data_IF_372262706039
#
_entry.id   IF_372262706039
#
_cell.length_a   1.000
_cell.length_b   1.000
_cell.length_c   1.000
_cell.angle_alpha   90.00
_cell.angle_beta   90.00
_cell.angle_gamma   90.00
#
_symmetry.space_group_name_H-M   'P 1'
#
loop_
_entity.id
_entity.type
_entity.pdbx_description
1 polymer ?
#
# COMPACT_ATOMS: atom_id res chain seq x y z
N UNK A 1 5.24 -8.75 -17.69
CA UNK A 1 4.92 -9.91 -17.30
C UNK A 1 4.02 -10.13 -16.14
N UNK A 2 3.05 -9.91 -16.16
CA UNK A 2 2.20 -10.26 -14.68
C UNK A 2 2.72 -11.51 -13.95
N UNK A 3 3.51 -11.40 -12.89
CA UNK A 3 3.35 -12.70 -12.19
C UNK A 3 1.81 -13.11 -11.75
N UNK A 4 1.05 -13.85 -12.55
CA UNK A 4 0.18 -14.72 -11.59
C UNK A 4 0.05 -15.05 -10.79
N UNK A 5 0.24 -14.33 -9.18
CA UNK A 5 0.00 -14.69 -7.79
C UNK A 5 -0.78 -15.79 -7.88
N UNK A 6 -0.67 -17.01 -7.87
CA UNK A 6 -0.99 -18.18 -7.68
C UNK A 6 -1.79 -17.94 -6.30
N UNK A 7 -3.10 -18.60 -5.99
CA UNK A 7 -3.87 -17.89 -4.48
C UNK A 7 -3.17 -19.03 -3.99
N UNK A 8 -2.82 -19.24 -2.88
CA UNK A 8 -1.76 -20.02 -1.68
C UNK A 8 -3.22 -21.42 -1.28
N UNK A 9 -2.71 -22.67 -1.49
CA UNK A 9 -3.48 -23.59 -1.19
C UNK A 9 -4.14 -23.53 -0.42
N UNK A 10 -5.66 -23.44 -0.03
CA UNK A 10 -6.25 -23.57 0.48
C UNK A 10 -6.29 -24.74 1.77
N UNK A 11 -5.57 -24.22 3.15
CA UNK A 11 -5.16 -25.08 4.43
C UNK A 11 -6.39 -24.83 5.85
N UNK A 12 -6.04 -25.72 6.47
CA UNK A 12 -6.92 -25.93 8.13
C UNK A 12 -6.91 -24.42 8.78
N UNK A 13 -5.70 -24.02 8.55
CA UNK A 13 -5.47 -22.59 9.09
C UNK A 13 -6.07 -21.10 8.84
N UNK A 14 -6.85 -21.37 7.62
CA UNK A 14 -7.45 -20.60 6.98
C UNK A 14 -8.58 -20.88 7.14
N UNK A 15 -9.57 -22.02 7.36
CA UNK A 15 -10.92 -22.58 7.68
C UNK A 15 -11.14 -21.90 8.43
N UNK A 16 -10.99 -20.96 9.88
CA UNK A 16 -11.36 -20.71 10.95
C UNK A 16 -11.92 -19.41 10.54
N UNK A 17 -10.80 -18.73 9.88
CA UNK A 17 -10.94 -17.19 9.20
C UNK A 17 -12.31 -17.17 8.19
N UNK A 18 -12.00 -18.25 7.02
CA UNK A 18 -13.09 -18.19 6.10
C UNK A 18 -14.31 -18.67 6.47
N UNK A 19 -14.77 -18.73 7.70
CA UNK A 19 -16.04 -19.29 8.23
C UNK A 19 -16.70 -18.01 9.14
N UNK A 20 -15.68 -17.14 9.91
CA UNK A 20 -16.26 -15.73 10.16
C UNK A 20 -16.40 -15.19 9.02
N UNK A 21 -15.25 -14.86 7.85
CA UNK A 21 -15.88 -14.31 6.72
C UNK A 21 -16.88 -15.05 6.00
N UNK A 22 -17.63 -15.86 5.94
CA UNK A 22 -18.88 -16.44 5.87
C UNK A 22 -20.30 -15.76 6.39
N UNK A 23 -19.70 -15.59 7.57
CA UNK A 23 -20.71 -15.26 8.91
C UNK A 23 -20.78 -13.72 8.65
N UNK A 24 -19.69 -13.13 8.52
CA UNK A 24 -20.06 -11.58 8.51
C UNK A 24 -21.01 -11.27 7.55
N UNK A 25 -20.87 -11.98 5.81
CA UNK A 25 -20.97 -11.09 5.13
C UNK A 25 -22.44 -11.72 5.11
N UNK A 26 -23.37 -12.57 5.37
CA UNK A 26 -24.34 -13.66 5.89
C UNK A 26 -25.22 -12.50 7.01
N UNK A 27 -24.23 -11.82 7.96
CA UNK A 27 -25.17 -11.01 9.13
C UNK A 27 -25.59 -9.25 7.93
N UNK A 28 -24.76 -9.09 7.41
CA UNK A 28 -24.95 -8.14 5.72
C UNK A 28 -25.62 -7.98 5.15
N UNK A 29 -26.08 -9.77 4.51
CA UNK A 29 -26.73 -9.65 3.26
C UNK A 29 -26.24 -10.01 2.22
N UNK A 30 -25.32 -10.02 2.06
CA UNK A 30 -23.88 -10.06 1.09
C UNK A 30 -23.86 -11.40 0.78
N UNK A 31 -23.82 -12.41 1.21
CA UNK A 31 -23.57 -13.65 1.01
C UNK A 31 -24.91 -14.68 1.61
N UNK A 32 -25.60 -15.33 0.89
CA UNK A 32 -26.67 -16.34 1.07
C UNK A 32 -26.33 -18.11 0.70
N UNK A 33 -24.79 -18.52 -0.06
CA UNK A 33 -24.48 -19.85 0.19
C UNK A 33 -24.07 -20.51 1.18
N UNK A 34 -23.15 -21.19 0.60
CA UNK A 34 -22.86 -22.27 1.89
C UNK A 34 -21.81 -21.88 3.21
N UNK A 35 -21.42 -22.83 3.92
CA UNK A 35 -20.56 -22.22 5.19
C UNK A 35 -19.07 -21.57 5.12
N UNK A 36 -18.67 -21.09 3.81
CA UNK A 36 -17.31 -21.14 2.95
C UNK A 36 -17.98 -19.63 2.04
N UNK A 37 -17.06 -18.40 1.76
CA UNK A 37 -17.52 -17.72 0.67
C UNK A 37 -16.71 -18.52 -0.30
N UNK A 38 -17.21 -19.12 -1.72
CA UNK A 38 -16.42 -19.00 -2.81
C UNK A 38 -16.97 -18.40 -4.06
N UNK A 39 -15.67 -18.38 -4.99
CA UNK A 39 -15.99 -17.69 -5.89
C UNK A 39 -15.38 -18.73 -7.39
N UNK A 40 -15.84 -18.81 -8.17
CA UNK A 40 -15.51 -19.23 -9.29
C UNK A 40 -14.94 -18.54 -10.39
N UNK A 41 -13.75 -18.61 -10.61
CA UNK A 41 -12.64 -17.77 -11.67
C UNK A 41 -11.96 -18.66 -12.92
N UNK A 42 -11.96 -18.41 -13.63
CA UNK A 42 -11.98 -18.99 -15.11
C UNK A 42 -11.70 -20.97 -14.59
N UNK A 43 -12.51 -21.05 -14.10
CA UNK A 43 -12.54 -22.36 -13.90
C UNK A 43 -12.18 -23.40 -12.52
N UNK A 44 -11.74 -22.17 -11.83
CA UNK A 44 -11.24 -22.28 -10.75
C UNK A 44 -11.74 -21.67 -9.60
N UNK A 45 -12.04 -22.59 -8.26
CA UNK A 45 -12.73 -22.44 -7.22
C UNK A 45 -11.97 -21.79 -6.26
N UNK A 46 -11.88 -20.93 -5.60
CA UNK A 46 -11.78 -19.77 -4.92
C UNK A 46 -12.10 -19.74 -3.11
N UNK A 47 -11.83 -19.71 -2.56
CA UNK A 47 -12.33 -19.67 -0.85
C UNK A 47 -12.00 -17.85 -0.03
N UNK A 48 -12.51 -17.24 0.06
CA UNK A 48 -12.22 -15.97 0.80
C UNK A 48 -12.32 -16.45 2.10
N UNK A 49 -10.78 -15.99 2.15
CA UNK A 49 -10.46 -16.28 4.02
C UNK A 49 -10.35 -15.08 4.74
N UNK A 50 -9.98 -13.81 4.09
CA UNK A 50 -9.87 -12.50 4.89
C UNK A 50 -10.36 -11.84 3.65
N UNK A 51 -11.07 -10.50 4.49
CA UNK A 51 -11.69 -9.56 3.46
C UNK A 51 -11.25 -7.66 3.96
N UNK A 52 -9.96 -8.05 4.66
CA UNK A 52 -9.29 -6.98 4.92
C UNK A 52 -9.74 -6.29 6.35
N UNK A 53 -10.62 -6.63 6.93
CA UNK A 53 -11.12 -5.84 8.18
C UNK A 53 -10.36 -5.58 9.17
N UNK A 54 -9.03 -4.77 8.68
CA UNK A 54 -8.11 -4.41 9.87
C UNK A 54 -7.50 -2.93 9.37
N UNK A 55 -7.15 -1.93 10.55
CA UNK A 55 -6.63 -1.63 10.60
C UNK A 55 -5.57 -1.58 9.04
N UNK A 56 -4.92 -0.56 8.25
CA UNK A 56 -4.05 -0.37 7.18
C UNK A 56 -2.56 -0.54 8.11
N UNK A 57 -1.05 -0.99 8.13
CA UNK A 57 -0.36 -0.34 8.40
C UNK A 57 0.42 -0.05 7.63
N UNK A 58 1.41 1.06 8.40
CA UNK A 58 1.87 1.78 7.55
C UNK A 58 2.40 2.08 6.24
N UNK A 59 3.27 1.14 5.76
CA UNK A 59 3.57 0.51 4.68
C UNK A 59 2.55 0.63 3.91
N UNK A 60 1.64 -0.46 4.22
CA UNK A 60 0.01 -0.04 3.19
C UNK A 60 -0.16 1.13 3.03
N UNK A 61 -0.25 1.86 3.99
CA UNK A 61 -0.88 3.57 3.66
C UNK A 61 0.15 4.09 2.89
N UNK A 62 1.01 4.33 2.68
CA UNK A 62 2.12 5.09 1.90
C UNK A 62 2.31 4.53 0.58
N UNK A 63 2.30 3.06 0.40
CA UNK A 63 1.98 2.31 -0.94
C UNK A 63 0.54 2.80 -1.11
N UNK A 64 -0.56 2.74 -1.16
CA UNK A 64 -2.10 3.08 -1.28
C UNK A 64 -1.70 4.76 -1.79
N UNK A 65 -0.96 5.62 -1.49
CA UNK A 65 -1.13 6.80 -1.27
C UNK A 65 0.01 6.70 -3.00
N UNK A 66 0.56 6.07 -3.55
CA UNK A 66 1.59 5.58 -4.31
C UNK A 66 3.31 5.97 -3.89
N UNK A 67 3.59 6.26 -2.87
CA UNK A 67 4.94 6.32 -2.57
C UNK A 67 5.81 4.87 -2.80
N UNK A 68 7.18 5.24 -2.95
CA UNK A 68 7.81 3.75 -3.76
C UNK A 68 7.78 2.95 -2.77
N UNK A 69 8.30 1.72 -2.71
CA UNK A 69 8.34 0.84 -1.69
C UNK A 69 9.73 1.50 -0.94
N UNK A 70 10.69 1.55 -1.33
CA UNK A 70 11.61 1.71 -0.45
C UNK A 70 12.17 3.31 0.17
N UNK A 71 10.83 4.07 -0.13
CA UNK A 71 10.50 5.35 0.79
C UNK A 71 11.29 5.37 2.24
N UNK A 72 11.67 5.68 2.43
CA UNK A 72 11.77 5.44 4.31
C UNK A 72 11.20 6.41 4.93
N UNK A 73 10.24 5.71 6.23
CA UNK A 73 8.81 6.05 6.43
C UNK A 73 9.88 5.57 8.23
N UNK A 74 10.75 4.78 8.43
CA UNK A 74 10.52 4.35 9.52
C UNK A 74 11.39 5.60 10.46
N UNK A 75 11.66 6.82 10.05
CA UNK A 75 12.43 7.63 10.90
C UNK A 75 13.54 9.18 9.86
N UNK A 76 14.31 9.40 10.24
CA UNK A 76 14.93 10.53 9.51
C UNK A 76 16.73 10.71 10.55
N UNK A 77 17.42 11.07 9.59
CA UNK A 77 18.78 11.27 9.71
C UNK A 77 18.77 12.71 10.32
N UNK A 78 19.03 13.36 11.40
CA UNK A 78 18.99 14.35 12.18
C UNK A 78 20.55 14.48 12.81
N UNK A 79 21.12 16.18 12.83
CA UNK A 79 22.39 16.41 12.98
C UNK A 79 21.72 17.01 14.87
N UNK A 80 23.20 16.24 15.59
CA UNK A 80 23.24 16.97 16.57
C UNK A 80 24.02 18.37 17.30
N UNK A 81 23.81 18.90 18.33
CA UNK A 81 24.32 20.13 18.59
C UNK A 81 25.77 20.11 18.01
N UNK A 82 26.39 18.89 18.25
CA UNK A 82 28.04 19.22 17.98
C UNK A 82 28.35 18.19 16.36
N UNK A 83 27.41 18.57 15.61
CA UNK A 83 27.60 17.85 14.39
C UNK A 83 27.04 16.82 13.91
N UNK A 84 27.26 16.12 14.74
CA UNK A 84 27.25 14.25 14.50
C UNK A 84 26.01 13.89 14.08
N UNK A 85 25.95 13.07 12.82
CA UNK A 85 24.73 12.36 12.59
C UNK A 85 24.10 11.34 13.53
N UNK A 86 22.94 11.40 13.68
CA UNK A 86 22.11 10.64 14.32
C UNK A 86 20.81 10.15 13.54
N UNK A 87 20.01 8.78 13.78
CA UNK A 87 18.96 8.39 13.37
C UNK A 87 18.03 8.12 14.66
N UNK A 88 17.01 9.26 14.28
CA UNK A 88 15.96 9.40 14.69
C UNK A 88 14.65 8.74 14.11
N UNK A 89 14.53 7.36 15.17
CA UNK A 89 13.47 6.58 14.77
C UNK A 89 11.76 7.02 15.16
N UNK A 90 10.94 6.83 14.04
CA UNK A 90 9.60 7.24 14.27
C UNK A 90 8.65 6.11 14.96
N UNK A 91 8.00 6.76 16.01
CA UNK A 91 6.85 5.32 16.18
C UNK A 91 6.02 5.35 15.36
N UNK A 92 5.30 4.60 15.37
CA UNK A 92 3.70 4.09 14.52
C UNK A 92 2.59 5.01 14.06
N UNK A 93 2.70 5.31 15.31
CA UNK A 93 1.66 6.66 15.23
C UNK A 93 2.42 8.01 14.41
N UNK A 94 3.57 8.29 14.41
CA UNK A 94 4.33 9.49 13.63
C UNK A 94 4.34 9.14 12.54
N UNK A 95 4.70 7.91 12.13
CA UNK A 95 4.55 7.28 10.41
C UNK A 95 3.06 7.23 9.82
N UNK A 96 1.75 7.10 10.50
CA UNK A 96 0.63 7.17 10.12
C UNK A 96 0.48 8.83 9.92
N UNK A 97 0.74 9.91 11.01
CA UNK A 97 0.50 11.01 10.91
C UNK A 97 0.75 11.66 9.55
N UNK A 98 2.47 11.05 9.67
CA UNK A 98 3.13 11.86 8.20
C UNK A 98 2.02 11.14 7.22
N UNK A 99 1.80 10.21 6.84
CA UNK A 99 0.97 9.73 5.74
C UNK A 99 -0.60 10.45 5.44
N UNK A 100 -0.98 10.50 6.88
CA UNK A 100 -1.81 11.14 6.75
C UNK A 100 -2.23 12.80 6.06
N UNK A 101 -1.07 13.49 6.25
CA UNK A 101 -0.88 14.79 5.97
C UNK A 101 0.27 14.82 4.47
N UNK A 102 0.56 13.64 3.97
CA UNK A 102 1.26 13.92 3.01
C UNK A 102 0.32 13.54 1.65
N UNK A 103 0.66 14.81 0.34
CA UNK A 103 0.19 14.60 -0.88
C UNK A 103 0.97 13.05 -1.45
N UNK A 104 -0.42 12.84 -2.64
CA UNK A 104 -0.46 11.62 -3.24
C UNK A 104 0.97 11.79 -4.31
N UNK A 105 2.07 11.10 -4.47
CA UNK A 105 3.24 11.67 -5.62
C UNK A 105 3.10 11.64 -6.75
N UNK A 106 2.02 10.44 -7.09
CA UNK A 106 1.50 10.43 -8.96
C UNK A 106 0.72 11.68 -9.10
N UNK A 107 -0.47 12.28 -8.35
CA UNK A 107 -0.92 13.44 -8.21
C UNK A 107 -0.14 14.75 -8.35
N UNK A 108 0.68 14.64 -7.33
CA UNK A 108 1.74 15.62 -7.22
C UNK A 108 2.33 15.92 -8.81
N UNK A 109 3.14 14.92 -8.76
CA UNK A 109 3.91 14.74 -10.41
C UNK A 109 3.01 15.29 -11.52
N UNK A 110 1.76 14.84 -12.02
CA UNK A 110 0.48 15.30 -12.75
C UNK A 110 0.43 16.70 -12.55
N UNK A 111 0.12 17.48 -11.57
CA UNK A 111 -0.10 18.36 -11.13
C UNK A 111 0.92 19.39 -11.81
N UNK A 112 2.24 18.99 -11.15
CA UNK A 112 3.92 19.74 -11.50
C UNK A 112 4.03 19.81 -13.03
N UNK A 113 3.63 18.46 -13.47
CA UNK A 113 4.04 18.48 -14.35
C UNK A 113 3.13 19.51 -15.67
N UNK A 114 2.12 19.74 -15.43
CA UNK A 114 0.45 20.32 -15.90
C UNK A 114 1.40 21.67 -16.13
N UNK A 115 1.98 22.26 -14.89
CA UNK A 115 1.92 23.59 -14.62
C UNK A 115 3.22 24.44 -14.80
N UNK A 116 4.14 22.95 -14.90
CA UNK A 116 5.78 23.40 -14.84
C UNK A 116 6.38 22.52 -15.95
N UNK A 117 5.67 22.64 -17.23
CA UNK A 117 6.44 22.15 -18.67
C UNK A 117 7.70 22.98 -18.72
N UNK A 118 7.18 23.94 -18.78
CA UNK A 118 8.82 24.89 -19.28
C UNK A 118 10.06 24.64 -18.35
N UNK A 119 9.72 24.38 -17.06
CA UNK A 119 10.53 24.30 -16.10
C UNK A 119 12.05 22.76 -16.64
N UNK A 120 10.93 21.92 -17.38
CA UNK A 120 11.13 20.27 -17.32
C UNK A 120 12.26 20.35 -18.78
N UNK A 121 11.88 21.20 -19.57
CA UNK A 121 12.60 21.17 -21.06
C UNK A 121 14.46 21.86 -20.34
N UNK A 122 14.31 22.34 -19.57
CA UNK A 122 15.98 22.87 -19.70
C UNK A 122 16.80 21.79 -18.76
N UNK A 123 15.88 21.18 -18.25
CA UNK A 123 17.25 19.59 -17.84
C UNK A 123 17.63 18.75 -19.24
N UNK A 124 16.75 18.73 -19.61
CA UNK A 124 17.81 18.08 -21.39
C UNK A 124 18.56 18.85 -22.17
N UNK A 125 18.31 20.07 -22.19
CA UNK A 125 19.45 21.20 -22.71
C UNK A 125 20.38 21.05 -22.18
N UNK A 126 20.19 21.00 -20.65
CA UNK A 126 21.59 20.70 -19.78
C UNK A 126 22.53 19.22 -19.87
N UNK A 127 22.01 18.45 -20.56
CA UNK A 127 22.63 17.42 -20.66
C UNK A 127 23.42 17.17 -21.81
N UNK A 128 22.56 17.60 -22.94
CA UNK A 128 23.36 17.71 -24.45
C UNK A 128 24.13 18.65 -24.72
N UNK A 129 25.03 19.63 -23.48
CA UNK A 129 25.97 20.42 -23.65
C UNK A 129 26.97 20.12 -22.76
N UNK A 130 27.82 18.88 -22.58
CA UNK A 130 28.75 17.88 -21.89
C UNK A 130 29.51 17.27 -22.75
#
# INVERSE_FOLDING_TARGET
>A
MQAARQAPPFTEAHAAKAREVAEFLRAHGAWDGGNLVTLDIAGTRYVIADIGMRMLTPRKLFTAQGFPRDYVIEGVWEQDSDGAWDWRSFTKHTQVNCVGNSVCPPVAAAVAKANCGQLAEKEEAGEMSK
#
